data_IF_661311258789
#
_entry.id   IF_661311258789
#
_cell.length_a   1.000
_cell.length_b   1.000
_cell.length_c   1.000
_cell.angle_alpha   90.00
_cell.angle_beta   90.00
_cell.angle_gamma   90.00
#
_symmetry.space_group_name_H-M   'P 1'
#
loop_
_entity.id
_entity.type
_entity.pdbx_description
1 polymer ?
#
# COMPACT_ATOMS: atom_id res chain seq x y z
N UNK A 1 -0.71 -18.74 -4.29
CA UNK A 1 -1.43 -19.20 -3.15
C UNK A 1 -1.59 -17.72 -2.37
N UNK A 2 -3.02 -17.31 -1.89
CA UNK A 2 -3.34 -16.48 -1.56
C UNK A 2 -2.85 -16.88 0.35
N UNK A 3 -2.51 -15.34 1.23
CA UNK A 3 -1.94 -15.26 2.70
C UNK A 3 -0.93 -16.13 2.76
N UNK A 4 -0.28 -16.73 1.99
CA UNK A 4 1.19 -17.64 2.27
C UNK A 4 2.21 -16.53 2.08
N UNK A 5 2.37 -15.61 3.15
CA UNK A 5 3.05 -14.28 3.30
C UNK A 5 2.94 -13.97 4.80
N UNK A 6 4.09 -13.30 5.56
CA UNK A 6 4.40 -13.23 6.86
C UNK A 6 5.20 -11.49 6.49
N UNK A 7 4.46 -10.63 6.07
CA UNK A 7 4.41 -9.26 6.06
C UNK A 7 4.86 -8.43 7.29
N UNK A 8 5.88 -7.69 7.41
CA UNK A 8 5.78 -6.27 8.31
C UNK A 8 4.95 -5.46 8.50
N UNK A 9 3.57 -5.57 8.71
CA UNK A 9 2.09 -5.10 8.41
C UNK A 9 1.18 -5.71 8.36
N UNK A 10 0.24 -5.39 7.90
CA UNK A 10 -1.85 -6.46 8.27
C UNK A 10 -1.73 -7.44 7.00
N UNK A 11 -1.91 -8.14 7.59
CA UNK A 11 -1.62 -9.59 6.41
C UNK A 11 -3.08 -9.55 6.35
N UNK A 12 -4.37 -8.84 6.56
CA UNK A 12 -5.67 -9.42 6.06
C UNK A 12 -5.55 -8.24 4.65
N UNK A 13 -4.79 -7.11 4.50
CA UNK A 13 -4.78 -6.07 3.53
C UNK A 13 -3.96 -6.22 2.55
N UNK A 14 -2.70 -7.41 3.27
CA UNK A 14 -1.89 -8.14 1.40
C UNK A 14 -2.82 -9.27 1.32
N UNK A 15 -2.91 -9.90 1.66
CA UNK A 15 -4.40 -11.20 0.74
C UNK A 15 -5.06 -10.46 0.38
N UNK A 16 -6.07 -9.05 0.31
CA UNK A 16 -6.71 -8.66 -0.20
C UNK A 16 -5.89 -8.19 -1.67
N UNK A 17 -4.90 -7.59 -1.94
CA UNK A 17 -4.09 -7.46 -2.66
C UNK A 17 -3.84 -8.00 -3.60
N UNK A 18 -3.74 -9.35 -2.86
CA UNK A 18 -3.41 -11.01 -3.81
C UNK A 18 -4.30 -11.43 -4.36
N UNK A 19 -5.59 -11.53 -3.53
CA UNK A 19 -6.90 -11.76 -4.07
C UNK A 19 -7.42 -10.95 -5.49
N UNK A 20 -6.98 -9.60 -5.56
CA UNK A 20 -7.07 -8.58 -7.04
C UNK A 20 -6.42 -9.00 -7.12
N UNK A 21 -4.89 -8.96 -7.43
CA UNK A 21 -3.89 -9.60 -8.52
C UNK A 21 -4.53 -11.13 -9.13
N UNK A 22 -4.64 -11.80 -8.92
CA UNK A 22 -5.22 -13.18 -8.72
C UNK A 22 -5.94 -13.29 -9.92
N UNK A 23 -7.75 -12.59 -9.34
CA UNK A 23 -8.71 -12.16 -10.07
C UNK A 23 -8.47 -11.55 -11.11
N UNK A 24 -7.67 -10.52 -11.34
CA UNK A 24 -7.35 -9.82 -12.78
C UNK A 24 -6.48 -10.72 -13.63
N UNK A 25 -5.65 -11.63 -13.21
CA UNK A 25 -4.88 -12.66 -14.16
C UNK A 25 -5.73 -13.53 -14.62
N UNK A 26 -6.96 -14.11 -13.70
CA UNK A 26 -7.38 -15.46 -14.00
C UNK A 26 -8.82 -14.81 -15.39
N UNK A 27 -9.04 -13.84 -14.80
CA UNK A 27 -9.93 -12.66 -15.75
C UNK A 27 -9.02 -11.98 -16.90
N UNK A 28 -7.72 -12.66 -17.17
CA UNK A 28 -6.67 -11.96 -18.32
C UNK A 28 -6.65 -10.28 -18.54
N UNK A 29 -6.75 -9.64 -17.48
CA UNK A 29 -6.99 -8.75 -17.49
C UNK A 29 -5.35 -8.09 -17.75
N UNK A 30 -4.45 -8.97 -16.84
CA UNK A 30 -3.13 -8.57 -16.61
C UNK A 30 -2.29 -10.26 -17.11
N UNK A 31 -1.51 -10.41 -17.66
CA UNK A 31 -0.85 -11.30 -17.89
C UNK A 31 0.30 -12.16 -17.54
N UNK A 32 0.51 -12.72 -17.07
CA UNK A 32 1.92 -13.16 -16.28
C UNK A 32 3.19 -13.32 -17.36
N UNK A 33 4.27 -12.92 -16.59
CA UNK A 33 5.82 -12.77 -17.00
C UNK A 33 5.67 -14.52 -17.58
N UNK A 34 7.19 -13.83 -18.27
CA UNK A 34 7.19 -15.87 -18.54
C UNK A 34 8.18 -16.69 -17.79
N UNK A 35 8.14 -17.88 -17.49
CA UNK A 35 8.59 -18.78 -16.41
C UNK A 35 9.85 -18.17 -15.93
N UNK A 36 10.75 -18.09 -17.49
CA UNK A 36 12.27 -17.74 -16.89
C UNK A 36 12.09 -16.50 -15.91
N UNK A 37 11.31 -15.39 -16.70
CA UNK A 37 11.55 -14.36 -15.87
C UNK A 37 10.79 -14.23 -14.15
N UNK A 38 9.97 -14.85 -14.15
CA UNK A 38 9.23 -15.64 -12.56
C UNK A 38 10.55 -16.36 -12.03
N UNK A 39 11.25 -17.04 -12.59
CA UNK A 39 12.03 -17.70 -11.61
C UNK A 39 13.36 -16.81 -11.42
N UNK A 40 13.82 -15.79 -12.66
CA UNK A 40 14.81 -15.34 -12.19
C UNK A 40 14.31 -13.55 -11.02
N UNK A 41 12.76 -13.62 -10.86
CA UNK A 41 12.63 -12.46 -9.67
C UNK A 41 12.31 -13.40 -8.44
N UNK A 42 11.69 -14.60 -8.60
CA UNK A 42 11.77 -15.48 -6.87
C UNK A 42 13.48 -15.94 -6.36
N UNK A 43 14.32 -15.84 -7.61
CA UNK A 43 15.74 -15.70 -7.12
C UNK A 43 16.17 -14.76 -6.37
N UNK A 44 15.77 -12.93 -7.14
CA UNK A 44 16.81 -12.04 -6.73
C UNK A 44 16.00 -11.55 -5.33
N UNK A 45 14.23 -12.09 -5.04
CA UNK A 45 14.07 -11.19 -3.87
C UNK A 45 14.16 -13.09 -2.90
N UNK A 46 14.62 -13.72 -2.96
CA UNK A 46 14.63 -14.56 -2.31
C UNK A 46 16.42 -14.13 -1.64
N UNK A 47 17.19 -13.00 -2.31
CA UNK A 47 18.81 -12.84 -2.43
C UNK A 47 18.86 -11.29 -1.16
N UNK A 48 17.69 -10.67 -1.82
CA UNK A 48 17.33 -9.28 -1.30
C UNK A 48 16.55 -9.72 0.71
N UNK A 49 15.77 -10.37 0.58
CA UNK A 49 15.16 -11.16 1.54
C UNK A 49 16.28 -11.11 2.36
N UNK A 50 17.29 -12.45 2.26
CA UNK A 50 18.10 -12.61 3.13
C UNK A 50 19.13 -11.56 3.28
N UNK A 51 19.60 -10.48 2.57
CA UNK A 51 20.55 -9.53 2.71
C UNK A 51 19.65 -8.76 4.21
N UNK A 52 18.02 -8.23 4.04
CA UNK A 52 17.85 -7.23 4.77
C UNK A 52 16.93 -7.58 5.93
N UNK A 53 17.24 -9.19 6.02
CA UNK A 53 16.40 -9.10 7.60
C UNK A 53 17.87 -10.10 8.22
N UNK A 54 18.81 -10.15 7.79
CA UNK A 54 19.93 -11.43 8.80
C UNK A 54 19.49 -12.03 9.47
N UNK A 55 18.73 -12.65 9.14
CA UNK A 55 18.27 -13.99 9.60
C UNK A 55 18.33 -15.42 9.00
N UNK A 56 18.23 -16.49 9.90
CA UNK A 56 17.93 -17.62 9.17
C UNK A 56 17.47 -18.10 8.01
N UNK A 57 17.92 -18.04 6.59
CA UNK A 57 17.12 -18.34 5.69
C UNK A 57 15.73 -18.88 5.95
N UNK A 58 15.95 -19.83 6.80
CA UNK A 58 14.41 -20.70 7.26
C UNK A 58 13.65 -19.85 8.03
N UNK A 59 13.66 -18.77 8.46
CA UNK A 59 12.80 -17.29 9.37
C UNK A 59 12.77 -16.99 8.72
N UNK A 60 13.73 -16.18 7.38
CA UNK A 60 13.31 -15.07 6.44
C UNK A 60 12.54 -15.43 4.98
N UNK A 61 12.23 -16.64 5.10
CA UNK A 61 11.97 -17.25 3.88
C UNK A 61 10.27 -16.53 3.54
N UNK A 62 9.47 -16.68 4.19
CA UNK A 62 8.07 -16.00 3.98
C UNK A 62 8.11 -14.27 4.37
N UNK A 63 8.83 -13.86 5.03
CA UNK A 63 9.42 -12.56 5.57
C UNK A 63 9.31 -11.60 4.53
N UNK A 64 8.26 -10.41 4.36
CA UNK A 64 8.23 -9.39 3.41
C UNK A 64 8.03 -8.06 3.93
N UNK A 65 8.53 -7.50 2.90
CA UNK A 65 8.54 -5.56 3.22
C UNK A 65 7.06 -5.61 2.59
N UNK A 66 5.74 -5.10 3.71
CA UNK A 66 4.94 -4.80 3.45
C UNK A 66 4.38 -3.61 2.31
N UNK A 67 5.32 -2.57 2.42
CA UNK A 67 5.23 -1.56 1.42
C UNK A 67 5.52 -1.77 0.34
N UNK A 68 7.03 -2.50 0.07
CA UNK A 68 7.26 -2.81 -1.10
C UNK A 68 6.97 -3.96 -1.82
N UNK A 69 6.10 -4.86 -1.11
CA UNK A 69 5.39 -5.90 -1.39
C UNK A 69 4.06 -5.41 -2.00
N UNK A 70 3.30 -4.44 -1.63
CA UNK A 70 2.24 -3.84 -1.98
C UNK A 70 2.18 -3.01 -2.98
N UNK A 71 3.28 -2.11 -2.81
CA UNK A 71 3.47 -1.36 -4.27
C UNK A 71 3.86 -1.84 -5.95
N UNK A 72 4.61 -2.94 -5.66
CA UNK A 72 5.31 -4.18 -6.63
C UNK A 72 3.27 -4.83 -6.99
N UNK A 73 2.59 -5.34 -6.43
CA UNK A 73 0.76 -5.54 -6.48
C UNK A 73 0.44 -4.14 -7.14
N UNK A 74 0.28 -3.29 -6.35
CA UNK A 74 0.00 -1.82 -6.88
C UNK A 74 0.24 -1.52 -8.14
N UNK A 75 1.75 -1.87 -8.68
CA UNK A 75 1.95 -1.29 -10.05
C UNK A 75 1.41 -2.46 -10.76
N UNK A 76 1.46 -3.20 -10.71
CA UNK A 76 0.57 -4.76 -11.50
C UNK A 76 -0.53 -4.45 -12.21
N UNK A 77 -1.13 -4.16 -10.64
CA UNK A 77 -2.92 -3.59 -10.87
C UNK A 77 -2.99 -2.22 -11.41
N UNK A 78 -2.22 -1.46 -11.50
CA UNK A 78 -2.01 0.02 -11.94
C UNK A 78 -2.91 0.67 -10.82
N UNK A 79 -2.93 0.53 -9.47
CA UNK A 79 -3.48 1.21 -8.29
C UNK A 79 -2.34 2.03 -7.40
N UNK A 80 -1.51 1.65 -8.27
CA UNK A 80 -0.57 2.53 -6.74
C UNK A 80 -0.56 3.88 -7.58
N UNK A 81 -1.14 5.08 -6.28
CA UNK A 81 -0.92 6.44 -6.76
C UNK A 81 0.19 7.41 -7.21
N UNK A 82 -0.11 8.06 -8.33
CA UNK A 82 1.26 8.63 -8.39
C UNK A 82 1.87 9.82 -7.03
N UNK A 83 3.21 9.20 -6.79
CA UNK A 83 3.48 10.08 -5.69
C UNK A 83 4.52 10.67 -5.80
N UNK A 84 4.36 11.34 -7.43
CA UNK A 84 5.56 12.24 -8.33
C UNK A 84 4.91 13.56 -7.50
N UNK A 85 5.97 15.24 -8.39
CA UNK A 85 6.00 16.36 -8.24
C UNK A 85 4.27 16.63 -8.55
N UNK A 86 3.75 15.87 -9.68
CA UNK A 86 2.92 16.01 -10.08
C UNK A 86 1.34 16.16 -9.52
N UNK A 87 1.46 14.93 -8.46
CA UNK A 87 0.31 14.84 -7.24
C UNK A 87 0.80 16.18 -6.18
N UNK A 88 1.55 16.50 -5.65
CA UNK A 88 1.58 17.81 -5.53
C UNK A 88 1.11 19.27 -6.02
N UNK A 89 1.22 19.37 -7.51
CA UNK A 89 0.71 20.31 -8.01
C UNK A 89 -0.58 20.12 -8.03
N UNK A 90 -1.52 18.64 -8.20
CA UNK A 90 -2.96 18.79 -8.47
C UNK A 90 -3.59 19.09 -7.35
N UNK A 91 -2.91 18.00 -5.91
CA UNK A 91 -3.67 18.12 -4.62
C UNK A 91 -2.34 18.17 -3.84
N UNK A 92 -2.22 19.18 -3.24
CA UNK A 92 -1.06 19.37 -1.97
C UNK A 92 -1.39 18.24 -0.89
N UNK A 93 -2.27 18.76 -0.49
CA UNK A 93 -2.46 17.89 0.77
C UNK A 93 -2.89 16.45 0.83
N UNK A 94 -3.49 16.10 0.08
CA UNK A 94 -3.44 14.33 -0.77
C UNK A 94 -2.00 13.87 -0.72
N UNK A 95 -0.97 14.25 -1.78
CA UNK A 95 0.40 14.22 -1.76
C UNK A 95 1.53 14.27 -0.43
N UNK A 96 1.00 15.37 0.71
CA UNK A 96 1.47 15.19 1.94
C UNK A 96 1.41 14.20 2.57
N UNK A 97 0.00 13.57 2.57
CA UNK A 97 -0.63 12.77 3.39
C UNK A 97 -0.07 11.07 2.71
N UNK A 98 -0.37 11.29 1.30
CA UNK A 98 0.89 10.01 0.97
C UNK A 98 1.90 9.85 1.24
N UNK A 99 2.81 10.87 0.92
CA UNK A 99 4.21 10.68 1.52
C UNK A 99 4.56 10.61 2.63
N UNK A 100 3.96 11.53 3.69
CA UNK A 100 4.41 11.50 5.38
C UNK A 100 3.82 11.40 5.96
N UNK A 101 2.55 10.13 5.82
CA UNK A 101 1.11 10.06 6.83
C UNK A 101 1.59 8.82 6.58
N UNK A 102 0.32 8.08 7.37
CA UNK A 102 0.19 6.65 7.65
C UNK A 102 0.02 5.84 6.03
N UNK A 103 0.77 4.88 5.89
CA UNK A 103 0.12 3.80 4.51
C UNK A 103 -0.98 3.40 4.84
N UNK A 104 -1.93 3.49 4.30
CA UNK A 104 -3.35 2.65 4.97
C UNK A 104 -3.77 1.92 3.52
N UNK A 105 -4.45 1.27 3.41
CA UNK A 105 -4.71 0.23 2.35
C UNK A 105 -5.84 1.15 1.10
N UNK A 106 -5.92 2.38 1.94
CA UNK A 106 -7.34 3.26 0.75
C UNK A 106 -5.91 3.54 -0.38
N UNK A 107 -4.80 3.72 -0.34
CA UNK A 107 -3.48 4.57 -0.92
C UNK A 107 -3.85 3.44 -2.29
N UNK A 108 -4.34 2.22 -2.33
CA UNK A 108 -4.42 1.06 -3.55
C UNK A 108 -5.24 1.42 -4.08
N UNK A 109 -6.42 2.25 -3.58
CA UNK A 109 -7.99 2.39 -3.97
C UNK A 109 -8.41 4.22 -4.71
N UNK A 110 -7.31 4.48 -4.75
CA UNK A 110 -7.26 5.91 -4.64
C UNK A 110 -6.94 6.00 -6.50
N UNK A 111 -6.50 5.30 -6.90
CA UNK A 111 -6.40 5.31 -7.92
C UNK A 111 -6.78 3.51 -8.70
N UNK A 112 -6.89 3.83 -10.42
CA UNK A 112 -6.84 2.19 -11.24
C UNK A 112 -8.35 1.63 -11.11
N UNK A 113 -8.96 0.68 -11.55
CA UNK A 113 -10.54 0.41 -11.86
C UNK A 113 -11.47 0.31 -10.53
N UNK A 114 -10.90 0.29 -9.45
CA UNK A 114 -11.55 0.25 -7.88
C UNK A 114 -11.52 1.61 -7.57
N UNK A 115 -11.46 2.62 -8.01
CA UNK A 115 -10.94 3.96 -7.76
C UNK A 115 -12.35 4.54 -6.97
N UNK A 116 -12.85 4.88 -5.78
CA UNK A 116 -13.70 5.53 -4.60
C UNK A 116 -13.48 6.89 -4.90
N UNK A 117 -14.61 7.82 -5.17
CA UNK A 117 -14.52 8.96 -5.04
C UNK A 117 -14.57 9.79 -3.49
N UNK A 118 -14.92 8.84 -2.28
CA UNK A 118 -14.54 9.13 -1.31
C UNK A 118 -13.15 8.92 -0.62
N UNK A 119 -12.31 8.11 -1.18
CA UNK A 119 -10.78 7.39 -1.21
C UNK A 119 -10.23 8.86 -0.37
N UNK A 120 -10.20 10.20 -1.04
CA UNK A 120 -9.25 11.34 -0.58
C UNK A 120 -9.79 11.84 0.91
N UNK A 121 -11.30 11.84 0.88
CA UNK A 121 -11.33 12.47 2.31
C UNK A 121 -11.12 11.63 2.95
N UNK A 122 -11.60 10.23 3.17
CA UNK A 122 -11.02 8.79 3.74
C UNK A 122 -9.99 9.05 4.25
N UNK A 123 -8.79 9.03 3.39
CA UNK A 123 -7.38 9.37 3.60
C UNK A 123 -6.84 10.64 4.38
N UNK A 124 -7.25 11.65 4.15
CA UNK A 124 -7.13 13.12 4.99
C UNK A 124 -7.78 12.94 6.23
N UNK A 125 -8.76 12.61 6.31
CA UNK A 125 -9.53 12.42 7.61
C UNK A 125 -9.24 10.78 8.70
N UNK A 126 -8.18 10.46 8.33
CA UNK A 126 -7.53 9.29 8.86
C UNK A 126 -7.15 9.67 10.69
N UNK A 127 -6.16 10.87 10.68
CA UNK A 127 -6.16 11.10 12.16
C UNK A 127 -7.23 11.85 12.77
N UNK A 128 -8.25 12.64 12.31
CA UNK A 128 -9.51 12.37 12.56
C UNK A 128 -10.03 11.35 13.65
N UNK A 129 -10.64 10.37 12.42
CA UNK A 129 -10.89 9.11 12.91
C UNK A 129 -10.59 8.22 14.34
N UNK A 130 -8.71 8.28 14.09
CA UNK A 130 -8.12 7.89 15.25
C UNK A 130 -8.56 8.60 16.51
N UNK A 131 -8.49 9.96 16.66
CA UNK A 131 -8.88 11.27 17.61
C UNK A 131 -10.31 10.67 18.12
N UNK A 132 -11.01 10.35 17.36
CA UNK A 132 -12.40 10.52 17.38
C UNK A 132 -12.87 9.16 18.24
N UNK A 133 -11.79 8.12 17.91
CA UNK A 133 -11.66 7.04 18.86
C UNK A 133 -11.17 7.14 19.94
N UNK A 134 -10.30 7.83 19.94
CA UNK A 134 -9.36 7.67 21.62
C UNK A 134 -10.04 9.17 22.32
N UNK A 135 -10.94 9.97 21.78
CA UNK A 135 -11.52 10.90 22.29
C UNK A 135 -13.01 11.27 22.00
N UNK A 136 -13.70 9.91 22.58
CA UNK A 136 -15.03 9.88 22.23
C UNK A 136 -15.98 11.18 22.63
N UNK A 137 -15.58 11.86 23.23
CA UNK A 137 -16.79 12.94 24.37
C UNK A 137 -15.72 14.16 24.01
N UNK A 138 -15.11 14.34 23.14
CA UNK A 138 -14.41 15.67 22.96
C UNK A 138 -15.36 16.32 21.64
N UNK A 139 -14.91 17.43 21.72
CA UNK A 139 -15.04 18.48 20.46
C UNK A 139 -14.65 18.17 19.31
N UNK A 140 -15.33 18.33 18.17
CA UNK A 140 -15.29 16.99 16.68
C UNK A 140 -14.15 18.02 16.21
N UNK A 141 -13.27 18.81 16.40
CA UNK A 141 -12.20 19.28 15.77
C UNK A 141 -10.23 18.91 16.34
N UNK A 142 -10.05 17.89 15.70
CA UNK A 142 -8.57 17.79 15.83
C UNK A 142 -8.20 18.66 14.43
N UNK A 143 -7.31 19.94 14.93
CA UNK A 143 -6.36 20.52 13.97
C UNK A 143 -5.17 19.68 13.97
N UNK A 144 -5.04 19.37 12.66
CA UNK A 144 -4.42 18.86 11.70
C UNK A 144 -3.15 19.42 12.41
N UNK A 145 -1.52 18.48 12.54
CA UNK A 145 -0.22 19.29 12.27
C UNK A 145 -0.35 20.28 11.48
N UNK A 146 0.05 22.02 12.23
CA UNK A 146 -0.28 23.07 11.83
C UNK A 146 0.78 22.99 9.98
N UNK A 147 1.31 21.73 9.68
CA UNK A 147 2.38 21.44 8.20
C UNK A 147 0.68 21.48 7.42
N UNK A 148 -0.16 20.99 7.64
CA UNK A 148 -1.12 20.70 6.76
C UNK A 148 -2.09 21.83 6.38
N UNK A 149 -1.65 22.69 6.92
CA UNK A 149 -2.81 24.26 7.12
C UNK A 149 -2.31 25.47 5.83
N UNK A 150 -1.05 25.00 5.77
CA UNK A 150 0.03 26.41 4.68
C UNK A 150 -0.41 25.27 3.43
N UNK A 151 -1.54 25.94 2.59
CA UNK A 151 -1.41 26.15 1.05
C UNK A 151 -2.74 26.58 0.60
#
# INVERSE_FOLDING_TARGET
>A
VIGLVDPLGPTTTTCEMQARTVTHMWARRINCPSEDAMLSDIKAEKEATVMRYRCSARKASLQIDFINYMDQLGRIMACLPDMGWKMFLRDPKLAFMLHFGPVTPLHYRLDGSTKEAATRDRILGTFDRVHLAMNPYGSSSYSLPMFLLGA
#
